data_IF_389514005827
#
_entry.id   IF_389514005827
#
_cell.length_a   1.000
_cell.length_b   1.000
_cell.length_c   1.000
_cell.angle_alpha   90.00
_cell.angle_beta   90.00
_cell.angle_gamma   90.00
#
_symmetry.space_group_name_H-M   'P 1'
#
loop_
_entity.id
_entity.type
_entity.pdbx_description
1 polymer ?
#
# COMPACT_ATOMS: atom_id res chain seq x y z
N UNK A 1 2.76 -33.58 18.29
CA UNK A 1 1.61 -32.82 17.58
C UNK A 1 2.31 -32.89 16.24
N UNK A 2 1.51 -34.16 15.30
CA UNK A 2 1.91 -34.18 14.04
C UNK A 2 1.66 -33.30 13.17
N UNK A 3 2.94 -32.34 12.09
CA UNK A 3 2.58 -31.70 11.38
C UNK A 3 2.40 -32.64 10.12
N UNK A 4 0.92 -33.03 9.65
CA UNK A 4 1.17 -32.93 7.97
C UNK A 4 1.51 -31.76 7.18
N UNK A 5 2.32 -31.88 6.63
CA UNK A 5 2.56 -31.57 5.53
C UNK A 5 2.13 -31.90 4.83
N UNK A 6 1.00 -30.76 3.91
CA UNK A 6 0.11 -31.24 3.09
C UNK A 6 1.15 -30.30 1.80
N UNK A 7 1.41 -31.20 0.84
CA UNK A 7 1.94 -30.77 -0.68
C UNK A 7 1.67 -30.87 -1.55
N UNK A 8 1.20 -29.78 -2.78
CA UNK A 8 1.01 -29.86 -4.30
C UNK A 8 1.85 -30.29 -5.24
N UNK A 9 1.98 -31.28 -5.71
CA UNK A 9 2.89 -31.39 -6.57
C UNK A 9 2.61 -30.81 -8.19
N UNK A 10 3.18 -30.05 -8.89
CA UNK A 10 2.98 -29.67 -10.68
C UNK A 10 4.01 -30.02 -10.99
N UNK A 11 3.35 -30.75 -12.24
CA UNK A 11 4.16 -31.56 -13.18
C UNK A 11 4.22 -30.17 -14.24
N UNK A 12 5.13 -30.87 -14.50
CA UNK A 12 5.68 -29.27 -15.90
C UNK A 12 6.85 -29.65 -16.73
N UNK A 13 5.47 -30.30 -17.35
CA UNK A 13 6.46 -32.10 -18.30
C UNK A 13 7.44 -32.51 -17.95
N UNK A 14 8.76 -33.22 -17.90
CA UNK A 14 9.92 -33.67 -17.30
C UNK A 14 9.95 -33.15 -15.92
N UNK A 15 9.69 -31.92 -15.62
CA UNK A 15 9.89 -31.48 -14.39
C UNK A 15 8.62 -31.51 -13.20
N UNK A 16 9.27 -31.95 -12.08
CA UNK A 16 8.04 -32.14 -10.80
C UNK A 16 8.37 -30.69 -9.60
N UNK A 17 7.33 -29.58 -9.65
CA UNK A 17 7.75 -28.95 -8.64
C UNK A 17 6.72 -28.82 -7.68
N UNK A 18 7.34 -28.92 -5.76
CA UNK A 18 6.56 -29.73 -4.79
C UNK A 18 6.78 -28.05 -4.25
N UNK A 19 5.33 -27.79 -3.70
CA UNK A 19 4.61 -26.65 -3.41
C UNK A 19 4.41 -26.93 -2.04
N UNK A 20 4.51 -26.34 -0.80
CA UNK A 20 4.06 -26.34 0.79
C UNK A 20 2.77 -26.16 0.43
N UNK A 21 2.12 -26.45 0.37
CA UNK A 21 0.68 -25.77 1.71
C UNK A 21 0.12 -25.01 2.55
N UNK A 22 0.20 -24.10 2.20
CA UNK A 22 -0.16 -23.36 3.91
C UNK A 22 -1.83 -23.03 4.06
N UNK A 23 -2.13 -23.58 5.37
CA UNK A 23 -3.48 -23.10 5.70
C UNK A 23 -3.61 -21.89 6.19
N UNK A 24 -4.57 -20.76 5.22
CA UNK A 24 -4.88 -19.79 5.49
C UNK A 24 -5.41 -19.72 6.98
N UNK A 25 -4.80 -18.74 7.50
CA UNK A 25 -5.20 -18.44 9.18
C UNK A 25 -6.41 -18.03 8.97
N UNK A 26 -7.37 -18.33 10.16
CA UNK A 26 -8.76 -18.02 10.41
C UNK A 26 -8.71 -16.53 10.80
N UNK A 27 -9.86 -15.71 10.44
CA UNK A 27 -9.79 -14.07 10.28
C UNK A 27 -10.49 -13.73 11.39
N UNK A 28 -10.14 -13.86 12.69
CA UNK A 28 -10.88 -13.99 13.87
C UNK A 28 -10.33 -12.74 14.65
N UNK A 29 -8.85 -12.23 14.27
CA UNK A 29 -8.70 -11.22 15.50
C UNK A 29 -9.35 -9.83 15.41
N UNK A 30 -9.72 -9.30 16.33
CA UNK A 30 -10.09 -7.86 16.24
C UNK A 30 -9.21 -6.90 15.60
N UNK A 31 -9.73 -6.23 14.83
CA UNK A 31 -9.01 -4.82 14.36
C UNK A 31 -9.11 -4.97 12.82
N UNK A 32 -8.23 -4.14 12.26
CA UNK A 32 -8.03 -3.61 10.55
C UNK A 32 -7.12 -4.00 10.32
N UNK A 33 -6.69 -4.66 9.19
CA UNK A 33 -5.17 -4.71 8.44
C UNK A 33 -5.45 -4.29 7.26
N UNK A 34 -4.05 -3.54 6.88
CA UNK A 34 -4.20 -2.97 5.64
C UNK A 34 -3.51 -3.22 4.72
N UNK A 35 -3.60 -3.92 4.17
CA UNK A 35 -2.41 -3.95 2.55
C UNK A 35 -2.01 -3.18 1.85
N UNK A 36 -0.57 -2.76 1.66
CA UNK A 36 -0.17 -1.68 1.09
C UNK A 36 1.04 -2.42 -0.27
N UNK A 37 0.26 -1.53 -1.31
CA UNK A 37 0.56 -2.00 -2.63
C UNK A 37 2.20 -1.85 -2.61
N UNK A 38 2.93 -2.62 -3.71
CA UNK A 38 4.25 -2.52 -3.81
C UNK A 38 4.63 -1.90 -4.29
N UNK A 39 5.59 -0.97 -3.34
CA UNK A 39 6.04 0.10 -3.34
C UNK A 39 7.73 -0.48 -4.25
N UNK A 40 7.41 0.62 -5.16
CA UNK A 40 9.03 0.82 -6.07
C UNK A 40 9.33 2.11 -6.31
N UNK A 41 10.78 2.62 -5.75
CA UNK A 41 11.16 3.58 -5.49
C UNK A 41 10.87 4.98 -4.50
N UNK A 42 10.55 4.51 -4.01
CA UNK A 42 10.16 5.09 -2.47
C UNK A 42 10.53 6.14 -1.65
N UNK A 43 10.08 7.65 -1.65
CA UNK A 43 10.95 8.14 -0.90
C UNK A 43 10.80 9.33 -0.18
N UNK A 44 9.20 9.33 0.22
CA UNK A 44 8.54 10.09 0.93
C UNK A 44 7.84 9.33 2.45
N UNK A 45 9.30 8.99 3.17
CA UNK A 45 9.21 8.82 4.80
C UNK A 45 7.64 9.71 5.53
N UNK A 46 7.65 10.46 5.06
CA UNK A 46 6.98 11.74 5.82
C UNK A 46 5.23 11.35 5.61
N UNK A 47 4.93 10.28 4.54
CA UNK A 47 3.91 10.31 4.13
C UNK A 47 3.37 8.58 5.34
N UNK A 48 4.74 8.01 5.09
CA UNK A 48 4.42 6.58 5.98
C UNK A 48 3.78 6.82 7.52
N UNK A 49 4.86 7.73 8.04
CA UNK A 49 4.04 8.10 9.13
C UNK A 49 2.70 8.94 9.33
N UNK A 50 2.72 9.30 8.98
CA UNK A 50 1.63 10.17 8.68
C UNK A 50 -0.04 9.16 8.42
N UNK A 51 0.21 8.43 7.86
CA UNK A 51 -0.05 6.78 7.33
C UNK A 51 -0.41 5.76 8.49
N UNK A 52 0.67 5.88 8.97
CA UNK A 52 0.73 4.61 10.04
C UNK A 52 -0.23 5.39 10.84
N UNK A 53 0.07 6.27 11.46
CA UNK A 53 -0.94 7.21 13.04
C UNK A 53 -2.36 7.07 12.04
N UNK A 54 -2.53 7.35 10.84
CA UNK A 54 -4.11 8.20 10.68
C UNK A 54 -4.81 6.13 10.87
N UNK A 55 -4.02 5.36 10.06
CA UNK A 55 -5.03 4.63 10.25
C UNK A 55 -5.21 3.60 11.26
N UNK A 56 -3.84 4.10 11.80
CA UNK A 56 -3.94 3.29 13.76
C UNK A 56 -4.81 4.29 13.94
N UNK A 57 -5.44 5.82 14.07
CA UNK A 57 -6.28 5.63 14.79
C UNK A 57 -7.60 5.72 14.33
N UNK A 58 -8.04 4.86 13.02
CA UNK A 58 -9.15 4.55 12.61
C UNK A 58 -9.32 2.86 12.92
N UNK A 59 -8.13 2.59 14.27
CA UNK A 59 -8.63 0.62 14.45
C UNK A 59 -7.71 0.09 13.61
N UNK A 60 -6.77 0.33 12.58
CA UNK A 60 -5.42 0.09 12.57
C UNK A 60 -4.87 -0.63 13.17
N UNK A 61 -4.41 -2.38 13.17
CA UNK A 61 -3.58 -2.91 14.09
C UNK A 61 -2.26 -3.72 13.60
N UNK A 62 -2.21 -3.96 12.20
CA UNK A 62 -1.02 -3.99 11.33
C UNK A 62 -1.17 -3.77 10.11
N UNK A 63 0.22 -3.48 9.60
CA UNK A 63 0.07 -3.26 7.91
C UNK A 63 0.89 -4.00 7.10
N UNK A 64 1.07 -4.64 5.86
CA UNK A 64 1.60 -5.46 5.23
C UNK A 64 2.06 -4.52 4.16
N UNK A 65 3.41 -4.80 3.82
CA UNK A 65 3.71 -3.68 2.94
C UNK A 65 4.75 -4.71 2.11
N UNK A 66 4.17 -4.86 0.49
CA UNK A 66 5.07 -5.08 -0.49
C UNK A 66 6.09 -4.52 -0.57
N UNK A 67 7.56 -4.69 -0.32
CA UNK A 67 8.60 -3.70 -0.65
C UNK A 67 10.10 -3.82 -1.23
N UNK A 68 9.80 -3.11 -2.21
CA UNK A 68 10.50 -3.19 -3.50
C UNK A 68 11.66 -2.33 -3.68
N UNK A 69 11.93 -1.53 -3.24
CA UNK A 69 12.72 0.13 -3.54
C UNK A 69 12.47 1.07 -2.71
N UNK A 70 13.73 1.88 -2.11
CA UNK A 70 13.11 2.82 -1.00
C UNK A 70 14.42 3.79 -0.90
N UNK A 71 14.42 5.40 -0.75
CA UNK A 71 15.00 5.55 -0.34
C UNK A 71 16.11 4.71 1.33
N UNK A 72 17.09 5.18 2.07
CA UNK A 72 17.51 4.74 3.41
C UNK A 72 16.81 5.21 4.48
N UNK A 73 16.16 6.29 4.02
CA UNK A 73 15.53 7.23 5.26
C UNK A 73 13.88 6.66 5.22
N UNK A 74 13.14 6.42 4.04
CA UNK A 74 12.34 5.44 3.78
C UNK A 74 12.53 4.09 4.72
N UNK A 75 13.26 3.71 4.38
CA UNK A 75 13.36 1.82 4.80
C UNK A 75 13.96 2.09 6.27
N UNK A 76 14.71 2.83 6.62
CA UNK A 76 14.79 3.26 7.97
C UNK A 76 13.61 3.12 8.78
N UNK A 77 12.75 4.18 8.76
CA UNK A 77 11.02 4.17 8.99
C UNK A 77 10.36 2.92 8.78
N UNK A 78 10.43 2.34 8.10
CA UNK A 78 9.60 1.02 7.43
C UNK A 78 10.32 -0.08 8.79
N UNK A 79 11.66 -0.30 9.16
CA UNK A 79 12.37 -0.58 9.60
C UNK A 79 11.89 -0.53 11.03
N UNK A 80 11.75 0.39 11.80
CA UNK A 80 11.20 1.19 12.85
C UNK A 80 9.74 0.51 13.54
N UNK A 81 8.68 0.67 12.57
CA UNK A 81 7.62 -0.17 12.35
C UNK A 81 7.25 -1.57 12.86
N UNK A 82 8.47 -2.16 11.83
CA UNK A 82 8.63 -3.57 11.46
C UNK A 82 9.05 -4.12 12.82
N UNK A 83 10.38 -3.26 13.82
CA UNK A 83 10.38 -4.05 14.87
C UNK A 83 9.62 -3.68 15.60
N UNK A 84 8.68 -2.75 16.11
CA UNK A 84 7.48 -2.54 16.95
C UNK A 84 6.23 -3.48 16.74
N UNK A 85 6.57 -4.48 15.71
CA UNK A 85 5.82 -5.26 15.00
C UNK A 85 3.98 -4.90 14.72
N UNK A 86 4.47 -4.04 14.24
CA UNK A 86 2.87 -2.72 13.84
C UNK A 86 3.38 -3.20 11.87
N UNK A 87 4.10 -3.23 10.97
CA UNK A 87 4.73 -3.39 9.68
C UNK A 87 4.61 -4.78 9.90
N UNK A 88 4.20 -5.69 8.80
CA UNK A 88 5.24 -6.84 8.19
C UNK A 88 5.38 -6.00 6.39
N UNK A 89 7.06 -6.07 6.43
CA UNK A 89 7.64 -6.14 5.39
C UNK A 89 7.79 -6.81 4.77
N UNK A 90 6.95 -7.78 3.51
CA UNK A 90 7.39 -8.59 2.54
C UNK A 90 8.17 -8.03 1.05
N UNK A 91 9.24 -9.04 1.31
CA UNK A 91 10.15 -8.72 -0.12
C UNK A 91 9.15 -8.88 -0.96
N UNK A 92 9.64 -7.97 -2.37
CA UNK A 92 8.70 -7.77 -3.68
C UNK A 92 10.03 -7.54 -4.53
N UNK A 93 11.10 -8.52 -4.90
CA UNK A 93 12.49 -7.98 -5.71
C UNK A 93 11.83 -8.34 -7.07
N UNK A 94 13.33 -7.53 -7.40
CA UNK A 94 12.77 -8.21 -9.19
C UNK A 94 12.96 -8.87 -9.67
N UNK A 95 12.72 -9.56 -10.99
CA UNK A 95 13.18 -11.39 -11.45
C UNK A 95 14.47 -11.31 -11.97
N UNK A 96 14.77 -12.87 -11.53
CA UNK A 96 16.25 -12.50 -12.19
C UNK A 96 16.23 -12.58 -13.60
N UNK A 97 17.15 -12.24 -13.77
CA UNK A 97 17.95 -12.39 -14.95
C UNK A 97 17.89 -13.39 -16.27
N UNK A 98 16.97 -13.49 -17.38
CA UNK A 98 17.40 -15.07 -18.21
C UNK A 98 19.15 -14.91 -18.83
N UNK A 99 19.73 -15.69 -19.06
CA UNK A 99 20.63 -16.52 -19.37
C UNK A 99 21.15 -15.23 -20.81
N UNK A 100 22.63 -14.51 -20.42
CA UNK A 100 23.16 -13.33 -21.24
C UNK A 100 22.67 -13.54 -22.89
N UNK A 101 23.03 -14.94 -23.40
CA UNK A 101 23.16 -15.13 -24.72
C UNK A 101 21.08 -15.60 -24.88
N UNK A 102 20.50 -15.65 -24.28
CA UNK A 102 19.33 -15.41 -24.52
C UNK A 102 18.56 -13.71 -24.49
N UNK A 103 18.97 -13.57 -23.39
CA UNK A 103 18.33 -12.20 -23.10
C UNK A 103 18.13 -10.73 -23.76
N UNK A 104 18.43 -11.23 -24.97
CA UNK A 104 18.34 -10.53 -25.88
C UNK A 104 16.39 -10.68 -26.80
N UNK A 105 16.42 -11.80 -26.47
CA UNK A 105 15.61 -12.37 -27.26
C UNK A 105 14.21 -12.41 -26.54
N UNK A 106 13.99 -12.41 -25.37
CA UNK A 106 13.18 -12.33 -24.25
C UNK A 106 12.73 -10.87 -23.68
N UNK A 107 11.56 -10.68 -23.95
CA UNK A 107 11.42 -9.06 -22.67
C UNK A 107 11.74 -9.36 -21.30
N UNK A 108 12.30 -8.16 -20.61
CA UNK A 108 12.41 -8.38 -19.36
C UNK A 108 10.89 -8.08 -19.04
N UNK A 109 10.85 -9.51 -17.51
CA UNK A 109 10.17 -9.52 -17.01
C UNK A 109 9.87 -8.22 -15.94
N UNK A 110 10.48 -7.23 -15.80
CA UNK A 110 10.51 -6.64 -15.15
C UNK A 110 9.90 -5.13 -15.45
N UNK A 111 9.56 -4.90 -16.98
CA UNK A 111 9.06 -3.91 -17.61
C UNK A 111 7.79 -4.13 -17.90
N UNK A 112 7.14 -5.28 -17.73
CA UNK A 112 5.95 -5.58 -17.77
C UNK A 112 4.81 -5.84 -16.47
N UNK A 113 5.42 -6.38 -15.52
CA UNK A 113 4.98 -6.71 -13.95
C UNK A 113 4.06 -5.96 -13.56
N UNK A 114 4.37 -4.75 -13.38
CA UNK A 114 3.94 -3.57 -12.40
C UNK A 114 2.19 -3.85 -12.11
N UNK A 115 1.54 -3.36 -13.27
CA UNK A 115 -0.12 -3.51 -12.92
C UNK A 115 -0.60 -4.99 -12.46
N UNK A 116 0.51 -6.02 -12.78
CA UNK A 116 0.06 -7.55 -12.51
C UNK A 116 0.51 -7.93 -11.19
N UNK A 117 1.80 -7.12 -10.52
CA UNK A 117 2.38 -7.00 -9.67
C UNK A 117 1.39 -6.64 -8.47
N UNK A 118 0.55 -5.62 -8.66
CA UNK A 118 -0.15 -5.15 -7.78
C UNK A 118 -1.58 -6.27 -7.44
N UNK A 119 -2.04 -6.70 -8.30
CA UNK A 119 -3.15 -7.58 -8.29
C UNK A 119 -2.56 -9.01 -7.67
N UNK A 120 -1.32 -9.50 -7.82
CA UNK A 120 -0.97 -10.56 -6.95
C UNK A 120 -0.93 -9.96 -5.53
N UNK A 121 -0.07 -9.14 -5.51
CA UNK A 121 0.19 -8.98 -4.31
C UNK A 121 -0.98 -8.69 -3.06
N UNK A 122 -1.53 -7.78 -3.67
CA UNK A 122 -3.03 -7.42 -2.74
C UNK A 122 -3.70 -9.06 -2.36
N UNK A 123 -4.00 -10.09 -3.61
CA UNK A 123 -4.63 -11.19 -3.23
C UNK A 123 -3.76 -12.01 -2.31
N UNK A 124 -2.42 -12.25 -2.44
CA UNK A 124 -1.54 -12.86 -1.34
C UNK A 124 -1.69 -11.93 0.34
N UNK A 125 -1.71 -10.91 -0.19
CA UNK A 125 -2.30 -10.02 1.12
C UNK A 125 -3.41 -10.37 1.87
N UNK A 126 -4.51 -10.44 1.01
CA UNK A 126 -5.45 -10.71 1.72
C UNK A 126 -6.09 -11.83 2.63
N UNK A 127 -5.00 -12.73 1.85
CA UNK A 127 -4.76 -14.34 2.43
C UNK A 127 -3.69 -14.19 3.49
N UNK A 128 -3.51 -13.64 3.73
CA UNK A 128 -2.43 -13.06 5.07
C UNK A 128 -2.91 -12.10 5.99
N UNK A 129 -3.88 -11.34 5.93
CA UNK A 129 -4.86 -11.17 7.19
C UNK A 129 -5.52 -12.01 8.00
N UNK A 130 -4.92 -11.51 9.27
CA UNK A 130 -5.55 -12.33 10.79
C UNK A 130 -6.45 -11.58 10.72
N UNK A 131 -6.88 -10.57 10.48
CA UNK A 131 -7.84 -9.89 11.47
C UNK A 131 -9.26 -9.64 10.63
N UNK A 132 -10.31 -9.39 11.18
CA UNK A 132 -11.69 -9.74 10.76
C UNK A 132 -11.75 -8.19 9.95
N UNK A 133 -11.48 -7.42 9.63
CA UNK A 133 -11.51 -6.56 8.88
C UNK A 133 -10.25 -6.09 7.85
N UNK A 134 -10.42 -6.21 6.81
CA UNK A 134 -8.75 -5.83 6.00
C UNK A 134 -9.25 -5.05 4.60
N UNK A 135 -8.56 -3.92 4.33
CA UNK A 135 -8.38 -3.26 3.28
C UNK A 135 -7.38 -3.07 2.13
N UNK A 136 -7.14 -2.51 1.39
CA UNK A 136 -6.55 -2.18 0.26
C UNK A 136 -5.76 -0.37 0.40
N UNK A 137 -4.43 -0.31 0.43
CA UNK A 137 -4.56 1.78 0.24
C UNK A 137 -3.35 1.77 -0.02
N UNK A 138 -2.86 2.62 -0.63
CA UNK A 138 -1.38 3.69 -0.45
C UNK A 138 -1.34 4.60 0.41
N UNK A 139 -0.09 4.94 0.48
CA UNK A 139 0.86 5.29 1.56
C UNK A 139 0.92 6.84 1.70
N UNK A 140 -0.42 7.25 0.89
CA UNK A 140 -0.66 8.44 0.55
C UNK A 140 -2.65 8.65 1.00
N UNK A 141 -2.83 7.70 1.19
CA UNK A 141 -4.43 7.46 1.45
C UNK A 141 -4.89 6.88 2.91
N UNK A 142 -6.39 7.59 3.13
CA UNK A 142 -6.26 7.24 4.44
C UNK A 142 -8.71 6.94 4.56
N UNK A 143 -8.82 5.86 4.69
CA UNK A 143 -10.28 5.81 4.73
C UNK A 143 -11.05 6.46 6.43
N UNK A 144 -11.97 7.29 6.00
CA UNK A 144 -12.53 7.90 6.95
C UNK A 144 -14.36 7.51 6.94
N UNK A 145 -14.98 7.16 8.08
CA UNK A 145 -15.87 7.54 8.25
C UNK A 145 -16.69 9.10 8.83
N UNK A 146 -17.72 9.29 7.69
CA UNK A 146 -18.37 10.36 8.28
C UNK A 146 -18.22 11.03 9.73
N UNK A 147 -18.34 9.81 10.80
CA UNK A 147 -18.83 10.06 12.30
C UNK A 147 -18.25 8.65 12.92
N UNK A 148 -17.08 8.91 13.75
CA UNK A 148 -16.43 7.76 14.70
C UNK A 148 -15.20 7.45 13.84
N UNK A 149 -15.00 6.46 14.51
CA UNK A 149 -13.66 5.39 13.65
C UNK A 149 -14.09 4.19 12.70
N UNK A 150 -13.41 4.31 11.61
CA UNK A 150 -13.20 3.00 10.58
C UNK A 150 -13.55 1.81 10.74
N UNK A 151 -12.94 1.46 12.25
CA UNK A 151 -13.25 0.15 12.46
C UNK A 151 -14.41 -0.09 13.12
N UNK A 152 -14.91 1.01 14.04
CA UNK A 152 -16.32 0.77 14.37
C UNK A 152 -17.50 1.04 14.05
N UNK A 153 -17.17 1.84 12.88
CA UNK A 153 -18.31 1.79 11.87
C UNK A 153 -18.03 0.84 10.84
N UNK A 154 -17.54 0.31 9.92
CA UNK A 154 -17.46 -1.49 9.42
C UNK A 154 -17.91 -2.14 10.04
N UNK A 155 -17.28 -2.27 11.35
CA UNK A 155 -18.24 -3.58 12.33
C UNK A 155 -19.40 -3.59 12.69
N UNK A 156 -19.87 -2.32 12.55
CA UNK A 156 -21.21 -2.03 12.66
C UNK A 156 -22.29 -2.52 11.22
N UNK A 157 -21.75 -1.96 10.28
CA UNK A 157 -22.78 -2.37 9.05
C UNK A 157 -22.72 -3.68 8.22
N UNK A 158 -21.59 -4.18 9.06
CA UNK A 158 -21.31 -5.69 8.46
C UNK A 158 -21.87 -6.65 9.41
N UNK A 159 -21.58 -6.72 10.17
CA UNK A 159 -21.91 -7.35 11.37
C UNK A 159 -23.83 -8.10 11.19
N UNK A 160 -24.28 -8.78 11.27
CA UNK A 160 -25.76 -9.65 10.83
C UNK A 160 -25.99 -9.19 9.55
N UNK A 161 -25.52 -8.28 9.21
CA UNK A 161 -25.85 -7.99 7.70
C UNK A 161 -25.79 -8.98 6.41
N UNK A 162 -25.37 -8.94 5.35
CA UNK A 162 -24.92 -9.19 3.65
C UNK A 162 -24.23 -8.18 3.33
N UNK A 163 -23.63 -7.22 3.76
CA UNK A 163 -22.69 -6.19 3.42
C UNK A 163 -21.45 -7.07 4.01
N UNK A 164 -20.63 -7.24 2.64
CA UNK A 164 -18.92 -7.85 3.01
C UNK A 164 -17.89 -6.75 2.71
N UNK A 165 -18.61 -5.37 1.77
CA UNK A 165 -17.42 -4.60 1.78
C UNK A 165 -17.97 -3.25 1.62
N UNK A 166 -17.45 -2.26 1.90
CA UNK A 166 -17.56 -0.66 1.98
C UNK A 166 -17.20 0.01 1.31
N UNK A 167 -17.53 0.76 0.38
CA UNK A 167 -16.66 1.76 -0.81
C UNK A 167 -16.62 3.12 -0.10
N UNK A 168 -15.54 3.69 -0.25
CA UNK A 168 -15.07 4.90 0.16
C UNK A 168 -14.53 5.76 -0.97
N UNK A 169 -15.32 7.35 -1.20
CA UNK A 169 -14.96 8.02 -2.24
C UNK A 169 -13.86 8.94 -1.93
N UNK A 170 -13.01 8.77 -3.42
CA UNK A 170 -11.81 9.59 -3.40
C UNK A 170 -11.47 11.32 -2.86
N UNK A 171 -11.60 11.92 -2.01
CA UNK A 171 -11.12 13.58 -2.10
C UNK A 171 -9.50 13.28 -1.73
N UNK A 172 -9.14 14.68 -2.56
CA UNK A 172 -7.34 15.31 -2.00
C UNK A 172 -7.70 16.12 -0.71
N UNK A 173 -6.42 15.67 0.16
CA UNK A 173 -6.27 16.23 0.90
C UNK A 173 -4.91 17.10 0.83
N UNK A 174 -5.31 18.75 1.09
CA UNK A 174 -4.21 19.80 0.91
C UNK A 174 -4.05 20.16 2.42
N UNK A 175 -2.55 20.54 2.51
CA UNK A 175 -2.06 21.07 3.83
C UNK A 175 -1.44 22.32 3.96
N UNK A 176 -1.97 23.23 4.60
CA UNK A 176 -1.36 24.76 4.47
C UNK A 176 0.09 24.20 5.65
N UNK A 177 0.74 24.80 5.03
CA UNK A 177 2.39 23.66 5.83
C UNK A 177 2.27 22.08 5.17
N UNK A 178 3.35 21.94 4.22
CA UNK A 178 3.20 20.75 3.72
C UNK A 178 3.86 19.71 4.67
N UNK A 179 3.45 18.25 4.91
CA UNK A 179 3.76 17.37 5.40
C UNK A 179 5.18 17.15 5.32
N UNK A 180 5.87 17.64 3.93
CA UNK A 180 7.39 17.33 3.31
C UNK A 180 7.95 18.52 4.03
N UNK A 181 7.60 19.27 4.70
CA UNK A 181 8.11 20.41 6.00
C UNK A 181 9.01 19.47 6.71
N UNK A 182 8.63 18.61 7.32
CA UNK A 182 8.60 17.25 7.89
C UNK A 182 8.19 17.88 9.74
N UNK A 183 7.05 19.05 9.77
CA UNK A 183 6.49 19.73 10.88
C UNK A 183 5.12 18.77 11.76
N UNK A 184 4.37 18.06 10.32
CA UNK A 184 3.31 17.86 10.10
C UNK A 184 2.14 19.18 10.86
N UNK A 185 2.45 20.57 11.32
CA UNK A 185 1.64 21.52 11.27
C UNK A 185 0.29 21.74 10.77
N UNK A 186 0.65 21.57 9.18
CA UNK A 186 -0.77 21.25 8.83
C UNK A 186 -1.75 20.59 8.60
N UNK A 187 -1.16 19.50 9.51
CA UNK A 187 -2.56 18.20 9.40
C UNK A 187 -3.10 18.09 9.86
N UNK A 188 -2.86 19.42 11.31
CA UNK A 188 -4.13 20.55 12.19
C UNK A 188 -5.34 20.60 11.57
N UNK A 189 -5.09 21.29 10.47
CA UNK A 189 -6.20 21.76 9.50
C UNK A 189 -6.44 21.42 7.95
N UNK A 190 -6.26 20.27 8.04
CA UNK A 190 -6.74 19.65 6.58
C UNK A 190 -7.49 20.44 5.73
N UNK A 191 -7.40 20.66 4.05
CA UNK A 191 -8.06 21.43 3.43
C UNK A 191 -8.70 19.96 2.60
N UNK A 192 -9.87 19.77 2.31
CA UNK A 192 -10.50 18.35 1.69
C UNK A 192 -11.14 19.46 0.75
N UNK A 193 -10.52 18.41 -1.03
CA UNK A 193 -10.59 19.19 -2.07
C UNK A 193 -11.78 17.83 -2.69
N UNK A 194 -12.61 18.78 -3.28
CA UNK A 194 -13.58 17.54 -4.37
C UNK A 194 -12.61 16.98 -5.70
N UNK A 195 -12.69 15.78 -5.79
CA UNK A 195 -11.86 14.78 -6.71
C UNK A 195 -12.37 13.77 -6.84
N UNK A 196 -12.60 13.60 -8.15
CA UNK A 196 -13.32 12.32 -8.92
C UNK A 196 -12.42 11.46 -9.10
N UNK A 197 -11.47 10.73 -8.33
CA UNK A 197 -10.79 9.48 -8.05
C UNK A 197 -11.51 7.81 -8.12
N UNK A 198 -10.72 7.02 -8.48
CA UNK A 198 -11.47 5.20 -8.23
C UNK A 198 -11.74 5.66 -6.35
N UNK A 199 -12.31 4.86 -6.02
CA UNK A 199 -12.97 4.33 -4.64
C UNK A 199 -11.33 3.94 -4.64
N UNK A 200 -11.63 3.43 -2.95
CA UNK A 200 -10.70 2.47 -2.64
C UNK A 200 -12.32 1.71 -1.23
N UNK A 201 -11.56 0.53 -0.55
CA UNK A 201 -12.77 -0.22 0.03
C UNK A 201 -12.33 -0.72 1.24
N UNK A 202 -13.28 -1.36 2.53
CA UNK A 202 -12.43 -1.62 3.70
C UNK A 202 -13.60 -3.04 3.51
N UNK A 203 -13.13 -4.06 4.13
CA UNK A 203 -13.92 -5.40 3.67
C UNK A 203 -14.19 -6.52 5.06
N UNK A 204 -14.81 -7.29 4.92
CA UNK A 204 -15.03 -8.01 5.87
C UNK A 204 -13.87 -9.13 5.54
N UNK A 205 -12.95 -9.69 5.99
CA UNK A 205 -11.67 -10.57 5.70
C UNK A 205 -11.82 -11.80 5.31
N UNK A 206 -12.92 -12.37 5.93
CA UNK A 206 -13.80 -13.32 5.86
C UNK A 206 -14.66 -14.02 4.56
N UNK A 207 -14.82 -12.86 3.87
CA UNK A 207 -16.21 -12.98 2.77
C UNK A 207 -15.28 -12.79 1.77
N UNK A 208 -14.14 -11.98 1.63
CA UNK A 208 -13.95 -11.57 0.31
C UNK A 208 -13.37 -12.72 -0.33
N UNK A 209 -13.30 -12.96 -1.74
CA UNK A 209 -12.63 -14.35 -2.22
C UNK A 209 -11.59 -13.20 -3.05
N UNK A 210 -11.49 -12.32 -4.17
CA UNK A 210 -10.88 -11.61 -4.88
C UNK A 210 -10.49 -10.49 -4.66
N UNK A 211 -9.78 -9.96 -4.68
CA UNK A 211 -9.64 -8.10 -4.61
C UNK A 211 -8.70 -7.58 -5.40
N UNK A 212 -9.20 -6.06 -5.75
CA UNK A 212 -8.90 -5.82 -6.95
C UNK A 212 -7.99 -4.03 -6.00
N UNK A 213 -7.39 -3.32 -7.17
CA UNK A 213 -7.12 -2.04 -6.30
C UNK A 213 -8.36 -0.91 -5.83
N UNK A 214 -8.91 -0.83 -6.91
CA UNK A 214 -10.43 -0.11 -6.11
C UNK A 214 -11.74 -0.70 -6.18
N UNK A 215 -12.16 -2.12 -6.11
CA UNK A 215 -13.01 -2.96 -6.43
C UNK A 215 -12.76 -4.34 -5.44
N UNK A 216 -13.74 -4.05 -4.57
CA UNK A 216 -14.28 -5.75 -3.71
C UNK A 216 -14.48 -7.00 -5.00
N UNK A 217 -13.53 -7.24 -5.99
CA UNK A 217 -14.16 -7.90 -7.38
C UNK A 217 -15.21 -9.17 -6.99
N UNK A 218 -14.99 -9.95 -5.96
CA UNK A 218 -15.88 -10.96 -5.94
C UNK A 218 -15.64 -11.53 -4.11
N UNK A 219 -16.68 -12.32 -3.76
CA UNK A 219 -17.18 -12.56 -2.56
C UNK A 219 -17.29 -14.23 -2.62
N UNK A 220 -16.93 -14.97 -1.61
CA UNK A 220 -16.91 -16.29 -1.38
C UNK A 220 -18.33 -17.05 -1.46
N UNK A 221 -19.50 -16.04 -0.97
CA UNK A 221 -20.89 -16.57 -1.01
C UNK A 221 -21.17 -15.42 -1.75
N UNK A 222 -22.02 -15.62 -3.10
CA UNK A 222 -22.72 -14.79 -3.88
C UNK A 222 -24.07 -13.87 -3.18
N UNK A 223 -24.22 -14.18 -1.94
CA UNK A 223 -25.23 -13.14 -1.52
C UNK A 223 -24.83 -12.64 -0.82
N UNK A 224 -23.24 -12.23 -0.54
CA UNK A 224 -23.03 -11.28 -0.06
C UNK A 224 -22.34 -9.74 -1.47
N UNK A 225 -23.05 -8.87 -0.60
CA UNK A 225 -22.37 -7.61 -1.46
C UNK A 225 -21.95 -6.29 -0.84
N UNK A 226 -21.16 -5.11 -1.83
CA UNK A 226 -20.59 -4.48 -1.82
C UNK A 226 -21.70 -3.28 -1.53
N UNK A 227 -21.19 -2.09 -0.10
CA UNK A 227 -22.15 -0.75 -0.18
C UNK A 227 -21.32 0.57 -0.55
N UNK A 228 -21.92 1.82 -0.53
CA UNK A 228 -21.11 2.86 -0.56
C UNK A 228 -20.86 3.15 0.88
N UNK A 229 -19.95 3.53 1.49
CA UNK A 229 -19.76 3.90 2.46
C UNK A 229 -20.37 5.35 3.33
N UNK A 230 -20.33 5.62 3.83
CA UNK A 230 -20.40 6.89 4.44
C UNK A 230 -19.20 8.04 5.55
N UNK A 231 -18.29 8.08 4.09
CA UNK A 231 -17.30 8.88 4.71
C UNK A 231 -16.65 8.89 3.15
N UNK A 232 -15.48 9.39 3.38
CA UNK A 232 -14.23 9.67 2.43
C UNK A 232 -12.96 8.74 2.65
N UNK A 233 -12.35 8.51 1.07
CA UNK A 233 -10.66 7.84 1.29
C UNK A 233 -10.09 9.47 1.09
N UNK A 234 -9.30 9.68 1.97
CA UNK A 234 -8.37 10.74 2.42
C UNK A 234 -7.40 10.57 1.19
N UNK A 235 -7.16 11.31 0.24
CA UNK A 235 -5.74 10.97 -0.45
C UNK A 235 -4.78 12.09 -0.31
N UNK A 236 -3.91 12.30 0.79
CA UNK A 236 -3.15 13.54 0.70
C UNK A 236 -1.77 13.23 0.10
N UNK A 237 -1.29 12.98 -1.34
CA UNK A 237 -0.96 12.95 -2.70
C UNK A 237 0.21 14.20 -2.41
N UNK A 238 1.36 13.73 -3.11
CA UNK A 238 2.83 14.65 -3.07
C UNK A 238 1.99 16.18 -3.74
N UNK A 239 1.37 16.17 -4.83
CA UNK A 239 1.07 16.78 -5.69
C UNK A 239 0.16 17.65 -5.69
N UNK A 240 -0.81 17.43 -3.73
CA UNK A 240 -2.48 17.84 -3.97
C UNK A 240 -2.26 19.21 -4.43
N UNK A 241 -1.60 20.02 -3.52
CA UNK A 241 -1.76 21.12 -3.85
C UNK A 241 -1.61 22.04 -4.56
N UNK A 242 -0.95 21.52 -5.83
CA UNK A 242 -0.64 22.07 -7.32
C UNK A 242 -1.99 21.95 -8.21
N UNK A 243 -2.92 21.08 -7.91
CA UNK A 243 -3.77 20.55 -8.91
C UNK A 243 -5.03 21.87 -8.38
N UNK A 244 -5.27 22.68 -7.98
CA UNK A 244 -5.61 23.85 -7.61
C UNK A 244 -7.52 24.05 -7.58
N UNK A 245 -7.76 22.17 -7.30
CA UNK A 245 -9.42 22.13 -6.85
C UNK A 245 -9.91 23.33 -5.77
N UNK A 246 -11.12 22.50 -5.87
CA UNK A 246 -12.36 23.31 -5.25
C UNK A 246 -12.57 23.07 -4.00
N UNK A 247 -11.98 23.24 -2.89
CA UNK A 247 -11.98 22.79 -1.76
C UNK A 247 -13.74 23.09 -0.99
N UNK A 248 -14.19 21.90 -0.20
CA UNK A 248 -15.37 21.73 0.33
C UNK A 248 -14.63 21.75 2.33
N UNK A 249 -16.41 21.54 2.53
CA UNK A 249 -16.71 22.32 3.96
C UNK A 249 -16.93 20.78 5.01
N UNK A 250 -16.73 19.33 3.76
CA UNK A 250 -17.06 18.46 4.22
C UNK A 250 -16.62 18.05 5.79
N UNK A 251 -17.53 17.80 6.59
CA UNK A 251 -17.05 17.26 7.78
C UNK A 251 -16.07 15.84 8.71
N UNK A 252 -15.29 15.53 7.48
CA UNK A 252 -14.14 14.67 7.46
C UNK A 252 -12.90 15.02 8.57
N UNK A 253 -12.73 13.54 9.46
CA UNK A 253 -11.61 14.14 9.73
C UNK A 253 -10.38 13.28 9.89
N UNK A 254 -9.36 13.52 10.29
CA UNK A 254 -8.09 13.07 9.79
C UNK A 254 -8.20 12.28 10.59
N UNK A 255 -8.10 12.51 12.12
CA UNK A 255 -8.05 11.74 13.08
C UNK A 255 -9.47 12.05 14.07
N UNK A 256 -9.93 10.83 14.45
CA UNK A 256 -11.14 10.67 15.24
C UNK A 256 -11.28 11.80 16.49
N UNK A 257 -9.95 11.59 16.78
CA UNK A 257 -9.77 11.57 18.00
C UNK A 257 -9.04 13.13 18.28
N UNK A 258 -8.28 13.05 19.01
CA UNK A 258 -7.27 14.51 19.46
C UNK A 258 -6.06 14.68 18.88
N UNK A 259 -6.55 16.23 17.66
CA UNK A 259 -5.35 15.86 16.52
C UNK A 259 -4.17 16.33 17.11
N UNK A 260 -4.10 17.42 18.28
CA UNK A 260 -2.89 17.46 18.51
C UNK A 260 -1.77 16.29 19.50
N UNK A 261 -2.53 15.57 19.95
CA UNK A 261 -1.56 14.60 20.27
C UNK A 261 -1.55 13.23 19.59
N UNK A 262 -2.20 13.63 18.20
CA UNK A 262 -1.19 12.61 16.93
C UNK A 262 -0.16 13.46 16.45
N UNK A 263 -0.33 14.71 16.01
CA UNK A 263 0.68 15.50 15.88
C UNK A 263 2.19 15.53 16.33
N UNK A 264 1.73 15.82 17.72
CA UNK A 264 2.86 15.26 18.81
C UNK A 264 3.85 14.17 18.58
N UNK A 265 2.97 12.95 18.68
CA UNK A 265 3.08 11.26 18.27
C UNK A 265 4.00 11.23 16.58
N UNK A 266 3.31 11.63 15.75
CA UNK A 266 4.30 11.98 14.44
C UNK A 266 5.52 12.56 14.50
N UNK A 267 5.87 13.94 15.43
CA UNK A 267 6.95 14.29 15.63
C UNK A 267 7.87 13.90 16.52
N UNK A 268 7.34 12.71 17.64
CA UNK A 268 8.17 12.40 18.52
C UNK A 268 8.98 10.95 17.56
N UNK A 269 8.33 10.61 16.73
CA UNK A 269 8.16 9.07 16.19
C UNK A 269 9.63 9.77 15.10
N UNK A 270 8.94 10.92 14.69
CA UNK A 270 10.00 11.19 13.34
C UNK A 270 11.61 11.63 14.24
N UNK A 271 11.01 12.39 15.65
CA UNK A 271 12.69 12.28 16.24
C UNK A 271 13.20 11.01 16.51
N UNK A 272 11.99 10.49 17.03
CA UNK A 272 13.20 8.76 17.20
C UNK A 272 13.83 7.65 16.37
N UNK A 273 12.89 7.91 15.08
CA UNK A 273 13.69 7.02 14.10
C UNK A 273 14.98 8.06 13.30
N UNK A 274 15.16 9.22 13.28
CA UNK A 274 16.08 9.98 12.88
C UNK A 274 17.42 10.74 13.99
N UNK A 275 17.14 10.14 15.39
CA UNK A 275 18.10 10.38 16.67
C UNK A 275 18.05 11.63 16.63
N UNK A 276 16.63 12.34 16.23
CA UNK A 276 16.77 14.14 16.74
C UNK A 276 17.23 14.83 14.89
N UNK A 277 18.04 14.11 14.56
CA UNK A 277 18.64 14.88 13.20
C UNK A 277 17.25 14.21 11.68
N UNK A 278 16.28 15.01 12.00
CA UNK A 278 15.59 14.70 10.53
C UNK A 278 15.75 15.11 9.38
N UNK A 279 15.85 14.18 8.53
CA UNK A 279 16.24 14.55 6.96
C UNK A 279 15.47 15.52 6.85
N UNK A 280 16.07 16.71 5.08
CA UNK A 280 15.76 17.48 4.82
C UNK A 280 15.01 16.49 3.18
N UNK A 281 13.46 16.65 3.60
CA UNK A 281 12.74 16.56 1.62
C UNK A 281 13.63 16.78 0.88
N UNK A 282 13.25 15.84 -0.33
CA UNK A 282 13.86 16.39 -1.62
C UNK A 282 12.90 15.75 -2.70
N UNK A 283 12.54 16.48 -3.18
CA UNK A 283 11.62 16.31 -4.66
C UNK A 283 12.50 15.50 -5.77
N UNK A 284 13.36 15.78 -5.86
CA UNK A 284 14.66 15.30 -6.77
C UNK A 284 14.54 13.59 -7.74
N UNK A 285 13.88 12.85 -6.63
CA UNK A 285 13.38 11.17 -6.53
C UNK A 285 12.20 11.19 -7.43
N UNK A 286 10.80 11.69 -6.91
CA UNK A 286 9.69 12.01 -7.54
C UNK A 286 10.14 12.81 -8.81
N UNK A 287 10.53 13.84 -8.38
CA UNK A 287 10.40 14.59 -10.11
C UNK A 287 10.81 13.68 -11.26
N UNK A 288 12.39 13.22 -10.81
CA UNK A 288 12.78 11.73 -11.96
C UNK A 288 11.92 10.90 -12.43
N UNK A 289 11.55 10.25 -11.28
CA UNK A 289 10.81 8.97 -11.59
C UNK A 289 9.13 9.72 -12.78
N UNK A 290 9.27 10.75 -12.24
CA UNK A 290 7.78 11.60 -12.93
C UNK A 290 8.34 12.20 -14.44
N UNK A 291 9.39 12.25 -14.59
CA UNK A 291 9.73 12.80 -16.27
C UNK A 291 10.15 11.54 -16.81
N UNK A 292 10.66 10.17 -16.43
CA UNK A 292 10.59 8.89 -16.96
C UNK A 292 9.12 8.56 -17.00
N UNK A 293 8.61 8.11 -16.08
CA UNK A 293 6.89 7.77 -16.50
C UNK A 293 6.50 8.77 -17.32
N UNK A 294 6.26 10.04 -17.49
CA UNK A 294 5.86 11.19 -19.09
C UNK A 294 6.24 10.64 -20.17
N UNK A 295 7.64 9.74 -20.61
CA UNK A 295 8.45 9.73 -21.42
C UNK A 295 7.86 7.78 -22.17
N UNK A 296 6.99 7.43 -21.28
CA UNK A 296 6.78 6.24 -21.35
C UNK A 296 5.40 6.19 -21.24
N UNK A 297 5.09 7.12 -20.70
CA UNK A 297 2.86 7.24 -21.06
C UNK A 297 3.16 7.34 -22.51
N UNK A 298 3.44 7.90 -23.49
CA UNK A 298 3.54 8.51 -24.80
C UNK A 298 3.25 7.05 -25.80
N UNK A 299 3.51 6.09 -25.42
CA UNK A 299 3.41 4.74 -26.34
C UNK A 299 2.37 4.51 -26.36
N UNK A 300 1.64 4.69 -27.36
CA UNK A 300 0.34 4.29 -28.28
C UNK A 300 -0.06 2.60 -28.15
N UNK A 301 0.61 2.26 -27.67
CA UNK A 301 0.77 0.04 -28.15
C UNK A 301 0.50 0.10 -26.37
N UNK A 302 -0.79 -0.41 -26.53
CA UNK A 302 -1.44 -1.94 -25.95
C UNK A 302 -0.75 -2.64 -24.99
N UNK A 303 0.67 -1.79 -24.40
CA UNK A 303 1.53 -2.77 -23.68
C UNK A 303 1.39 -2.65 -22.25
N UNK A 304 1.23 -3.65 -21.11
CA UNK A 304 0.95 -3.02 -19.62
C UNK A 304 2.83 -2.80 -19.49
N UNK A 305 2.98 -1.36 -19.41
CA UNK A 305 4.01 -1.24 -19.07
C UNK A 305 4.77 -0.85 -16.98
N UNK A 306 5.73 -1.18 -17.02
CA UNK A 306 6.38 -1.14 -15.61
C UNK A 306 7.35 -0.03 -15.10
N UNK A 307 7.16 1.12 -14.29
CA UNK A 307 8.02 2.02 -14.13
C UNK A 307 8.96 0.99 -13.44
N UNK A 308 8.59 0.37 -12.40
CA UNK A 308 10.08 -0.42 -11.58
C UNK A 308 11.05 -0.75 -12.57
N UNK A 309 11.01 -1.01 -13.59
CA UNK A 309 12.23 -2.22 -14.33
C UNK A 309 12.69 -0.49 -15.62
N UNK A 310 11.44 -0.18 -16.17
CA UNK A 310 11.74 1.17 -16.92
C UNK A 310 12.77 2.26 -16.89
N UNK A 311 12.52 2.15 -15.49
CA UNK A 311 12.78 3.77 -15.05
C UNK A 311 14.09 3.73 -14.31
N UNK A 312 14.49 2.31 -14.01
CA UNK A 312 15.68 1.76 -12.62
C UNK A 312 16.88 2.47 -13.32
N UNK A 313 16.93 2.60 -14.70
CA UNK A 313 18.55 3.57 -15.30
C UNK A 313 18.96 5.06 -14.78
N UNK A 314 17.10 5.37 -14.81
CA UNK A 314 16.98 7.19 -14.07
C UNK A 314 17.13 7.02 -12.80
N UNK A 315 16.48 6.04 -12.02
CA UNK A 315 16.45 6.48 -10.73
C UNK A 315 17.68 6.07 -9.94
N UNK A 316 18.66 4.76 -9.85
CA UNK A 316 19.74 4.56 -9.66
C UNK A 316 21.00 5.62 -10.13
N UNK A 317 20.82 6.74 -10.60
CA UNK A 317 21.19 7.62 -10.87
C UNK A 317 21.05 9.27 -9.83
N UNK A 318 20.16 8.69 -8.99
CA UNK A 318 19.76 10.27 -8.66
C UNK A 318 19.28 10.00 -7.02
N UNK A 319 19.57 8.36 -6.38
CA UNK A 319 19.47 8.08 -5.06
C UNK A 319 20.18 6.89 -5.02
N UNK A 320 20.72 6.67 -3.53
CA UNK A 320 21.24 5.18 -3.24
C UNK A 320 19.94 4.23 -2.61
N UNK A 321 19.07 3.93 -3.55
CA UNK A 321 18.37 2.91 -3.15
C UNK A 321 18.98 1.49 -2.72
N UNK A 322 17.67 1.55 -1.06
CA UNK A 322 17.69 0.33 -0.75
C UNK A 322 16.84 -0.99 -1.27
N UNK A 323 17.09 -1.64 -1.78
CA UNK A 323 16.37 -2.46 -2.36
C UNK A 323 16.28 -3.88 -1.97
N UNK A 324 14.58 -4.70 -2.44
CA UNK A 324 14.51 -5.86 -1.71
C UNK A 324 15.27 -6.93 -1.80
N UNK A 325 15.82 -7.59 -0.58
CA UNK A 325 16.91 -9.08 -0.94
C UNK A 325 15.62 -9.75 -2.01
N UNK A 326 16.44 -10.68 -3.07
CA UNK A 326 15.56 -11.71 -4.03
C UNK A 326 16.15 -12.77 -3.22
N UNK A 327 15.32 -13.41 -2.90
CA UNK A 327 16.00 -14.79 -2.57
C UNK A 327 15.18 -15.69 -3.46
N UNK A 328 15.75 -16.76 -4.26
CA UNK A 328 15.59 -17.12 -5.80
C UNK A 328 14.37 -18.00 -5.41
N UNK A 329 13.59 -17.06 -5.49
CA UNK A 329 11.87 -17.64 -5.76
C UNK A 329 11.56 -18.66 -6.91
N UNK A 330 12.30 -17.84 -7.77
CA UNK A 330 12.48 -18.25 -9.27
C UNK A 330 13.67 -19.56 -9.59
N UNK A 331 13.62 -20.72 -9.26
CA UNK A 331 14.75 -21.70 -9.77
C UNK A 331 15.36 -21.26 -11.09
N UNK A 332 16.64 -20.74 -10.61
CA UNK A 332 17.66 -20.73 -11.21
C UNK A 332 17.62 -22.18 -11.73
N UNK A 333 17.90 -22.20 -13.03
CA UNK A 333 18.35 -23.65 -13.93
C UNK A 333 19.68 -23.99 -13.36
N UNK A 334 20.54 -24.69 -12.65
CA UNK A 334 21.63 -24.89 -12.76
C UNK A 334 21.47 -26.56 -13.90
#
# INVERSE_FOLDING_TARGET
MFFFHIYVTIHLGSRKVVLNVQKIYKKSTEGLTVCVLPIHYYSQWQNIILYIEAWRAQGATRFIVYYHSATKETWKTLEYYRDLGIVDIKSWPSFPGVPADIADKYPKIDDSTFILSYFLAINICILNIKTKIGTVADFDEVMVPTNGRLLDYATEEMTGSKVGALSFENHYVSFTSRIYTSNFSGVASPKFNVYRGPPKYVFNASVLAVAQVHIPDSFVDSSVIGKNADGALLHFRYDAESKNLTTTEKPYRFFPDNHSTHIKNIEDTSHKIFNGSIPKFSSKSYDTLQECINKVIPVEDKVCLSIGGICKAEMDKVNDWVYADSEPIFLVAT
#
